data_IF_637713392574
#
_entry.id   IF_637713392574
#
_cell.length_a   1.000
_cell.length_b   1.000
_cell.length_c   1.000
_cell.angle_alpha   90.00
_cell.angle_beta   90.00
_cell.angle_gamma   90.00
#
_symmetry.space_group_name_H-M   'P 1'
#
loop_
_entity.id
_entity.type
_entity.pdbx_description
1 polymer ?
#
# COMPACT_ATOMS: atom_id res chain seq x y z
N UNK A 1 -47.44 -8.92 72.19
CA UNK A 1 -46.19 -8.30 72.35
C UNK A 1 -45.28 -9.21 71.25
N UNK A 2 -45.48 -8.93 70.16
CA UNK A 2 -44.93 -9.67 68.93
C UNK A 2 -43.00 -9.18 68.75
N UNK A 3 -42.43 -9.76 69.01
CA UNK A 3 -40.87 -9.24 68.85
C UNK A 3 -40.90 -9.09 67.99
N UNK A 4 -39.59 -7.81 67.92
CA UNK A 4 -39.27 -7.22 66.78
C UNK A 4 -38.21 -8.09 66.16
N UNK A 5 -38.24 -8.68 65.00
CA UNK A 5 -37.26 -9.21 64.58
C UNK A 5 -36.85 -7.98 63.69
N UNK A 6 -35.73 -7.64 63.60
CA UNK A 6 -33.83 -6.90 63.08
C UNK A 6 -33.42 -7.58 61.54
N UNK A 7 -34.34 -8.13 60.86
CA UNK A 7 -34.08 -8.14 59.55
C UNK A 7 -32.34 -7.30 59.19
N UNK A 8 -31.44 -7.52 59.47
CA UNK A 8 -30.17 -7.08 58.98
C UNK A 8 -30.28 -6.40 57.58
N UNK A 9 -30.58 -5.41 57.04
CA UNK A 9 -30.09 -4.86 55.24
C UNK A 9 -28.86 -5.18 54.86
N UNK A 10 -28.70 -5.29 55.51
CA UNK A 10 -27.05 -5.34 55.25
C UNK A 10 -26.55 -6.90 54.84
N UNK A 11 -27.12 -8.11 55.49
CA UNK A 11 -27.22 -9.12 54.99
C UNK A 11 -27.27 -9.56 53.76
N UNK A 12 -28.91 -9.33 53.27
CA UNK A 12 -29.06 -9.69 51.98
C UNK A 12 -28.91 -8.57 51.45
N UNK A 13 -28.68 -7.21 50.84
CA UNK A 13 -28.13 -6.03 50.23
C UNK A 13 -26.74 -5.93 50.01
N UNK A 14 -26.06 -6.45 51.14
CA UNK A 14 -24.45 -6.61 51.02
C UNK A 14 -23.57 -7.40 49.68
N UNK A 15 -24.78 -8.88 49.84
CA UNK A 15 -23.93 -9.71 48.80
C UNK A 15 -24.61 -9.09 47.46
N UNK A 16 -25.28 -8.48 46.96
CA UNK A 16 -25.93 -8.20 46.04
C UNK A 16 -25.12 -6.81 45.43
N UNK A 17 -24.57 -5.89 46.50
CA UNK A 17 -23.74 -5.06 45.84
C UNK A 17 -22.32 -5.79 45.66
N UNK A 18 -21.41 -6.75 46.32
CA UNK A 18 -20.55 -7.65 45.59
C UNK A 18 -20.42 -8.06 44.82
N UNK A 19 -21.91 -8.90 44.28
CA UNK A 19 -22.00 -9.23 42.64
C UNK A 19 -21.85 -8.29 41.97
N UNK A 20 -22.24 -6.90 42.38
CA UNK A 20 -22.54 -6.47 41.05
C UNK A 20 -21.01 -5.51 40.75
N UNK A 21 -20.17 -5.23 41.83
CA UNK A 21 -18.98 -5.01 41.85
C UNK A 21 -18.23 -5.47 41.04
N UNK A 22 -17.95 -7.19 41.76
CA UNK A 22 -17.06 -8.18 40.91
C UNK A 22 -17.80 -8.29 39.16
N UNK A 23 -18.87 -8.31 39.11
CA UNK A 23 -18.81 -8.07 37.31
C UNK A 23 -18.55 -6.91 36.64
N UNK A 24 -18.56 -5.62 37.22
CA UNK A 24 -18.00 -4.13 36.96
C UNK A 24 -16.37 -4.19 36.57
N UNK A 25 -15.72 -4.78 37.78
CA UNK A 25 -14.27 -5.61 38.06
C UNK A 25 -14.16 -6.55 36.48
N UNK A 26 -14.56 -7.36 36.41
CA UNK A 26 -14.46 -7.84 35.30
C UNK A 26 -15.10 -7.57 33.66
N UNK A 27 -16.17 -6.95 33.54
CA UNK A 27 -16.86 -6.48 32.30
C UNK A 27 -16.30 -5.34 31.66
N UNK A 28 -15.29 -3.90 32.90
CA UNK A 28 -14.36 -2.95 32.21
C UNK A 28 -13.58 -3.59 31.11
N UNK A 29 -12.29 -4.41 32.22
CA UNK A 29 -11.26 -5.13 31.58
C UNK A 29 -11.65 -5.91 30.40
N UNK A 30 -12.92 -6.54 30.41
CA UNK A 30 -13.24 -7.38 29.55
C UNK A 30 -13.78 -6.40 28.05
N UNK A 31 -14.79 -5.40 28.16
CA UNK A 31 -15.39 -4.27 27.33
C UNK A 31 -13.64 -3.43 26.81
N UNK A 32 -12.74 -3.56 27.74
CA UNK A 32 -11.57 -2.54 27.38
C UNK A 32 -10.37 -3.60 26.03
N UNK A 33 -10.70 -5.07 26.40
CA UNK A 33 -10.11 -5.70 25.62
C UNK A 33 -10.79 -6.05 24.00
N UNK A 34 -12.08 -6.02 24.26
CA UNK A 34 -13.11 -6.44 22.87
C UNK A 34 -12.48 -4.61 22.24
N UNK A 35 -12.41 -3.58 23.25
CA UNK A 35 -12.71 -2.39 22.28
C UNK A 35 -11.20 -1.77 22.02
N UNK A 36 -10.30 -2.43 22.17
CA UNK A 36 -8.80 -2.94 22.12
C UNK A 36 -8.53 -2.98 20.33
N UNK A 37 -9.40 -3.79 19.41
CA UNK A 37 -9.37 -4.30 18.72
C UNK A 37 -10.04 -3.27 17.71
N UNK A 38 -10.76 -2.12 18.08
CA UNK A 38 -11.12 -0.81 17.48
C UNK A 38 -10.56 -0.30 17.02
N UNK A 39 -9.12 -0.52 17.33
CA UNK A 39 -7.91 0.63 16.57
C UNK A 39 -7.19 0.41 15.37
N UNK A 40 -7.43 -1.08 15.33
CA UNK A 40 -6.93 -2.11 13.83
C UNK A 40 -7.29 -1.59 13.11
N UNK A 41 -9.24 -1.39 13.48
CA UNK A 41 -10.02 -0.85 11.96
C UNK A 41 -9.87 0.41 11.76
N UNK A 42 -9.65 1.30 11.48
CA UNK A 42 -9.30 2.72 11.36
C UNK A 42 -8.13 2.73 10.37
N UNK A 43 -6.88 1.44 10.36
CA UNK A 43 -5.96 1.43 9.63
C UNK A 43 -6.24 0.67 8.39
N UNK A 44 -7.28 -0.17 8.92
CA UNK A 44 -7.70 -1.29 8.03
C UNK A 44 -8.62 -0.87 6.59
N UNK A 45 -9.35 0.70 7.44
CA UNK A 45 -10.71 1.21 6.49
C UNK A 45 -9.87 1.85 5.80
N UNK A 46 -8.83 3.26 6.03
CA UNK A 46 -7.39 3.58 4.81
C UNK A 46 -6.99 2.83 3.96
N UNK A 47 -6.58 1.95 4.43
CA UNK A 47 -5.99 1.19 3.49
C UNK A 47 -7.04 0.41 2.10
N UNK A 48 -8.32 0.08 2.98
CA UNK A 48 -9.14 -0.65 2.39
C UNK A 48 -9.92 0.25 1.38
N UNK A 49 -10.25 1.83 1.60
CA UNK A 49 -10.94 3.13 0.83
C UNK A 49 -9.69 3.52 -0.03
N UNK A 50 -8.51 2.77 -0.19
CA UNK A 50 -8.03 3.27 -1.18
C UNK A 50 -7.85 2.20 -2.37
N UNK A 51 -7.86 0.96 -2.40
CA UNK A 51 -8.35 -0.37 -3.13
C UNK A 51 -9.96 -0.37 -3.37
N UNK A 52 -10.74 0.79 -3.64
CA UNK A 52 -12.15 0.50 -4.04
C UNK A 52 -11.63 0.95 -5.43
N UNK A 53 -12.68 0.29 -6.44
CA UNK A 53 -12.97 0.67 -7.84
C UNK A 53 -12.49 2.09 -8.36
N UNK A 54 -13.43 2.61 -7.31
CA UNK A 54 -13.15 4.47 -8.25
C UNK A 54 -11.88 5.18 -7.95
N UNK A 55 -10.71 4.40 -6.89
CA UNK A 55 -9.89 5.44 -6.94
C UNK A 55 -8.63 4.92 -7.78
N UNK A 56 -8.38 3.79 -8.56
CA UNK A 56 -7.62 3.79 -9.12
C UNK A 56 -7.58 3.76 -10.85
N UNK A 57 -6.01 5.10 -11.48
CA UNK A 57 -6.27 5.42 -12.50
C UNK A 57 -5.75 4.24 -12.92
N UNK A 58 -6.38 4.03 -14.38
CA UNK A 58 -5.65 3.12 -15.36
C UNK A 58 -5.95 4.00 -16.77
N UNK A 59 -5.25 4.93 -17.41
CA UNK A 59 -5.44 5.50 -18.63
C UNK A 59 -5.10 4.73 -19.57
N UNK A 60 -5.57 5.07 -20.64
CA UNK A 60 -5.53 4.73 -22.47
C UNK A 60 -4.70 5.15 -22.69
N UNK A 61 -4.15 3.41 -24.02
CA UNK A 61 -2.77 4.06 -24.16
C UNK A 61 -1.41 3.60 -23.68
N UNK A 62 -1.37 2.97 -22.57
CA UNK A 62 -0.30 2.33 -22.00
C UNK A 62 -0.43 0.95 -21.82
N UNK A 63 0.86 0.35 -22.07
CA UNK A 63 1.01 -1.08 -21.97
C UNK A 63 1.05 -1.79 -20.75
N UNK A 64 0.42 -2.47 -19.97
CA UNK A 64 0.78 -3.09 -18.66
C UNK A 64 1.18 -3.99 -18.63
N UNK A 65 2.77 -4.35 -17.63
CA UNK A 65 3.11 -5.82 -17.43
C UNK A 65 2.35 -6.33 -16.36
N UNK A 66 2.59 -7.57 -16.30
CA UNK A 66 2.38 -8.53 -15.06
C UNK A 66 2.93 -8.41 -13.72
N UNK A 67 3.88 -7.60 -13.76
CA UNK A 67 4.96 -6.78 -12.56
C UNK A 67 4.20 -5.21 -12.43
N UNK A 68 3.70 -5.20 -12.14
CA UNK A 68 2.81 -3.78 -11.88
C UNK A 68 3.62 -2.20 -12.76
N UNK A 69 4.31 -2.94 -14.11
CA UNK A 69 4.90 -1.58 -14.49
C UNK A 69 4.34 -1.00 -15.64
N UNK A 70 4.47 -0.34 -16.08
CA UNK A 70 3.61 0.02 -17.37
C UNK A 70 4.60 0.93 -18.54
N UNK A 71 4.23 1.00 -19.78
CA UNK A 71 5.41 1.98 -20.47
C UNK A 71 4.56 2.13 -21.79
N UNK A 72 4.64 3.07 -22.08
CA UNK A 72 4.12 4.61 -23.08
C UNK A 72 4.79 4.67 -24.45
N UNK A 73 5.03 4.39 -25.37
CA UNK A 73 6.05 5.31 -26.76
C UNK A 73 5.35 6.41 -26.74
N UNK A 74 6.65 7.05 -26.47
CA UNK A 74 6.52 8.41 -27.14
C UNK A 74 6.40 8.88 -28.82
N UNK A 75 6.42 10.00 -29.40
CA UNK A 75 6.39 10.09 -30.78
C UNK A 75 8.07 10.49 -31.13
N UNK A 76 9.07 10.41 -30.27
CA UNK A 76 10.25 10.46 -30.27
C UNK A 76 11.14 8.73 -30.54
N UNK A 77 10.23 8.41 -30.29
CA UNK A 77 10.29 6.98 -30.25
C UNK A 77 11.31 6.31 -28.97
N UNK A 78 11.32 7.08 -27.98
CA UNK A 78 11.38 6.70 -26.75
C UNK A 78 10.22 6.22 -25.79
N UNK A 79 10.64 5.41 -25.21
CA UNK A 79 9.44 4.64 -24.16
C UNK A 79 9.31 5.02 -22.86
N UNK A 80 8.24 5.31 -22.20
CA UNK A 80 8.97 5.98 -20.95
C UNK A 80 8.37 4.82 -19.96
N UNK A 81 8.80 4.32 -18.87
CA UNK A 81 8.17 3.48 -18.11
C UNK A 81 8.34 3.44 -16.31
N UNK A 82 7.11 3.25 -15.72
CA UNK A 82 7.19 3.73 -14.81
C UNK A 82 5.95 2.26 -13.86
N UNK A 83 5.91 2.69 -12.88
CA UNK A 83 4.71 1.89 -11.84
C UNK A 83 3.50 2.09 -11.81
N UNK A 84 2.66 1.00 -11.84
CA UNK A 84 1.53 1.23 -12.02
C UNK A 84 1.10 2.28 -10.61
N UNK A 85 -0.46 2.23 -10.29
CA UNK A 85 -1.08 3.31 -9.71
C UNK A 85 -1.32 2.75 -8.55
N UNK A 86 -1.96 1.48 -8.55
CA UNK A 86 -1.87 0.19 -8.12
C UNK A 86 -1.18 -0.07 -6.66
N UNK A 87 -0.10 -0.54 -7.29
CA UNK A 87 1.34 -1.12 -6.40
C UNK A 87 1.77 0.50 -5.78
N UNK A 88 2.02 1.66 -6.71
CA UNK A 88 2.17 3.14 -5.88
C UNK A 88 1.21 2.85 -4.79
N UNK A 89 0.53 2.40 -4.42
CA UNK A 89 -0.80 2.77 -3.53
C UNK A 89 -1.07 1.83 -2.55
N UNK A 90 -0.72 0.70 -2.81
CA UNK A 90 -0.35 -0.66 -2.00
C UNK A 90 1.23 -0.22 -1.31
N UNK A 91 2.52 -0.04 -1.71
CA UNK A 91 3.51 0.52 -1.01
C UNK A 91 3.41 1.65 -0.43
N UNK A 92 2.86 2.80 -0.96
CA UNK A 92 2.85 3.86 0.09
C UNK A 92 4.50 4.55 -0.34
N UNK A 93 5.00 5.28 0.42
CA UNK A 93 6.32 5.54 0.35
C UNK A 93 7.08 5.06 0.23
N UNK A 94 7.79 4.83 -0.84
CA UNK A 94 9.32 4.19 -1.10
C UNK A 94 10.31 4.45 -1.41
N UNK A 95 11.34 3.85 -1.05
CA UNK A 95 13.55 4.43 -1.67
C UNK A 95 13.34 3.58 -2.55
N UNK A 96 14.05 4.26 -3.47
CA UNK A 96 14.75 3.25 -4.52
C UNK A 96 15.88 2.63 -4.29
N UNK A 97 16.24 1.61 -4.40
CA UNK A 97 17.90 1.12 -4.82
C UNK A 97 18.27 0.36 -6.42
N UNK A 98 19.24 0.17 -5.87
CA UNK A 98 19.62 -0.55 -6.75
C UNK A 98 19.30 -0.08 -8.74
N UNK A 99 19.05 1.05 -9.01
CA UNK A 99 18.73 1.39 -10.01
C UNK A 99 19.83 1.55 -11.64
N UNK A 100 19.28 0.93 -12.50
CA UNK A 100 19.72 0.81 -13.90
C UNK A 100 20.34 1.82 -13.88
N UNK A 101 21.54 1.98 -14.46
CA UNK A 101 21.98 3.59 -15.46
C UNK A 101 22.13 3.64 -16.90
N UNK A 102 22.41 5.06 -17.21
CA UNK A 102 22.22 5.59 -18.18
C UNK A 102 22.80 4.73 -19.11
N UNK A 103 22.78 4.93 -20.12
CA UNK A 103 23.51 3.57 -21.61
C UNK A 103 23.28 1.72 -20.85
N UNK A 104 22.31 1.91 -20.40
CA UNK A 104 22.35 0.15 -19.76
C UNK A 104 21.38 -0.42 -20.81
N UNK A 105 21.90 -1.85 -20.95
CA UNK A 105 21.03 -2.43 -22.35
C UNK A 105 19.66 -3.49 -20.90
N UNK A 106 18.71 -3.56 -20.72
CA UNK A 106 17.90 -4.17 -20.24
C UNK A 106 16.98 -4.84 -21.11
N UNK A 107 16.44 -6.47 -20.75
CA UNK A 107 15.66 -7.30 -21.21
C UNK A 107 14.60 -7.00 -21.00
N UNK A 108 13.18 -7.27 -21.48
CA UNK A 108 11.74 -7.25 -20.89
C UNK A 108 11.99 -8.33 -19.94
N UNK A 109 11.31 -8.66 -18.70
CA UNK A 109 11.53 -9.27 -17.30
C UNK A 109 12.53 -9.60 -16.58
N UNK A 110 14.08 -8.11 -17.18
CA UNK A 110 14.80 -8.21 -16.44
C UNK A 110 14.81 -6.68 -15.18
N UNK A 111 15.56 -6.96 -14.13
CA UNK A 111 15.56 -6.23 -13.03
C UNK A 111 16.05 -4.78 -13.48
N UNK A 112 14.90 -3.86 -13.26
CA UNK A 112 15.14 -2.39 -13.69
C UNK A 112 15.38 -1.43 -12.23
N UNK A 113 14.95 -1.94 -10.93
CA UNK A 113 14.92 -1.48 -9.65
C UNK A 113 14.86 -2.02 -8.74
N UNK A 114 15.15 -1.49 -7.46
CA UNK A 114 14.34 -2.60 -6.36
C UNK A 114 13.84 -1.35 -5.45
N UNK A 115 12.35 -1.40 -4.46
CA UNK A 115 12.19 -0.71 -3.94
C UNK A 115 11.92 -1.23 -2.43
N UNK A 116 12.46 -0.27 -1.69
CA UNK A 116 12.22 -0.84 -0.50
C UNK A 116 11.12 -0.12 0.70
N UNK A 117 10.00 -0.58 1.07
CA UNK A 117 9.13 -0.24 1.77
C UNK A 117 8.85 -0.73 3.16
N UNK A 118 9.42 -0.03 4.12
CA UNK A 118 9.48 -0.59 5.57
C UNK A 118 10.15 -1.76 5.92
N UNK A 119 11.35 -1.95 5.18
CA UNK A 119 12.37 -3.08 5.29
C UNK A 119 11.61 -3.88 4.39
N UNK A 120 10.75 -4.07 3.94
CA UNK A 120 10.57 -5.15 2.73
C UNK A 120 11.27 -4.72 1.27
N UNK A 121 11.87 -5.53 0.58
CA UNK A 121 12.43 -5.24 -0.72
C UNK A 121 11.62 -6.01 -1.86
N UNK A 122 11.04 -5.08 -2.95
CA UNK A 122 10.42 -5.68 -3.83
C UNK A 122 11.58 -5.00 -5.12
N UNK A 123 11.23 -6.17 -6.05
CA UNK A 123 11.91 -6.17 -7.07
C UNK A 123 11.23 -5.58 -8.23
N UNK A 124 11.80 -4.80 -8.98
CA UNK A 124 10.99 -4.35 -10.16
C UNK A 124 11.30 -4.62 -11.47
N UNK A 125 10.49 -5.30 -12.39
CA UNK A 125 11.02 -5.52 -13.67
C UNK A 125 11.15 -4.79 -14.47
N UNK A 126 11.70 -4.99 -15.80
CA UNK A 126 11.42 -4.25 -17.44
C UNK A 126 10.31 -5.03 -18.30
N UNK A 127 9.17 -3.59 -18.60
CA UNK A 127 7.92 -4.42 -19.67
C UNK A 127 8.87 -4.68 -20.86
N UNK A 128 9.77 -3.84 -21.26
CA UNK A 128 10.24 -4.13 -22.90
C UNK A 128 11.90 -3.90 -22.32
N UNK A 129 12.16 -4.22 -23.85
CA UNK A 129 13.29 -4.58 -23.82
C UNK A 129 13.79 -3.79 -24.76
N UNK A 130 15.54 -2.84 -23.89
CA UNK A 130 15.74 -1.53 -25.04
C UNK A 130 17.41 -1.24 -23.85
N UNK A 131 17.45 0.16 -24.09
CA UNK A 131 18.54 1.06 -23.98
C UNK A 131 18.01 1.61 -23.06
N UNK A 132 19.14 2.12 -21.34
CA UNK A 132 18.46 3.43 -20.42
C UNK A 132 19.02 4.45 -21.15
N UNK A 133 17.74 5.50 -21.61
CA UNK A 133 17.87 6.67 -22.07
C UNK A 133 17.99 7.85 -20.95
N UNK A 134 17.54 7.97 -19.73
CA UNK A 134 17.32 8.74 -18.88
C UNK A 134 16.91 7.56 -17.63
N UNK A 135 16.85 8.19 -16.50
CA UNK A 135 16.57 8.00 -15.21
C UNK A 135 15.78 9.38 -14.16
N UNK A 136 14.34 8.94 -13.86
CA UNK A 136 13.84 10.24 -13.26
C UNK A 136 14.13 11.17 -11.71
N UNK A 137 15.31 11.74 -11.94
CA UNK A 137 16.15 11.87 -10.44
C UNK A 137 15.48 12.85 -9.76
N UNK A 138 13.66 13.24 -10.32
CA UNK A 138 13.15 14.09 -9.12
C UNK A 138 12.09 13.06 -8.68
N UNK A 139 12.12 11.91 -8.64
CA UNK A 139 11.48 11.05 -8.29
C UNK A 139 12.97 10.58 -6.31
N UNK A 140 13.87 11.09 -6.59
CA UNK A 140 14.84 11.04 -5.32
C UNK A 140 14.40 12.29 -4.55
N UNK A 141 14.40 13.22 -5.41
CA UNK A 141 14.04 14.24 -4.14
C UNK A 141 12.44 14.13 -3.49
N UNK A 142 11.78 13.88 -4.75
CA UNK A 142 10.06 13.96 -4.15
C UNK A 142 9.45 12.80 -4.91
N UNK A 143 9.56 11.52 -3.95
CA UNK A 143 8.99 10.27 -3.81
C UNK A 143 7.14 9.85 -4.06
N UNK A 144 6.91 11.47 -3.65
CA UNK A 144 5.31 11.89 -3.49
C UNK A 144 4.93 11.76 -4.65
N UNK A 145 5.30 11.97 -6.04
CA UNK A 145 5.28 11.94 -7.59
C UNK A 145 4.63 10.86 -7.83
N UNK A 146 5.26 10.00 -7.57
CA UNK A 146 4.15 8.51 -7.61
C UNK A 146 3.51 8.31 -7.23
N UNK A 147 2.73 9.25 -6.15
CA UNK A 147 1.54 8.98 -5.51
C UNK A 147 0.66 9.99 -6.20
N UNK A 148 1.19 10.68 -6.64
CA UNK A 148 0.15 12.17 -7.23
C UNK A 148 -0.12 12.18 -8.89
N UNK A 149 0.63 11.68 -9.87
CA UNK A 149 0.70 11.61 -10.74
C UNK A 149 2.07 10.41 -11.59
N UNK A 150 1.47 9.13 -11.37
CA UNK A 150 1.86 7.84 -11.52
C UNK A 150 2.65 7.93 -13.03
N UNK A 151 1.27 8.77 -14.17
CA UNK A 151 1.70 7.86 -15.11
C UNK A 151 2.60 9.53 -16.52
N UNK A 152 2.26 10.64 -15.22
CA UNK A 152 3.08 11.78 -15.97
C UNK A 152 4.57 12.06 -15.38
N UNK A 153 4.66 12.36 -14.41
CA UNK A 153 5.04 12.91 -13.72
C UNK A 153 6.37 11.56 -12.79
N UNK A 154 5.53 10.83 -12.40
CA UNK A 154 5.88 9.46 -12.10
C UNK A 154 6.47 8.36 -13.00
N UNK A 155 7.52 9.11 -14.02
CA UNK A 155 7.83 7.62 -14.82
C UNK A 155 9.21 7.62 -13.99
N UNK A 156 9.69 6.32 -14.26
CA UNK A 156 10.39 5.89 -13.81
C UNK A 156 12.14 6.29 -14.57
N UNK A 157 11.68 5.42 -15.74
CA UNK A 157 12.78 5.23 -16.46
C UNK A 157 12.43 5.52 -18.04
N UNK A 158 13.28 6.55 -19.07
CA UNK A 158 12.81 6.14 -20.28
C UNK A 158 13.45 5.71 -21.06
N UNK A 159 13.34 4.39 -22.12
CA UNK A 159 14.16 3.61 -22.40
C UNK A 159 13.83 3.45 -24.15
N UNK A 160 14.73 3.01 -24.85
CA UNK A 160 15.06 3.53 -26.16
C UNK A 160 14.55 1.71 -26.55
N UNK A 161 13.61 1.50 -27.01
CA UNK A 161 13.12 -0.12 -27.40
C UNK A 161 13.81 -0.45 -28.43
N UNK A 162 14.14 -1.76 -28.27
CA UNK A 162 14.81 -2.55 -29.36
C UNK A 162 13.96 -3.17 -30.03
N UNK A 163 13.10 -3.64 -29.32
CA UNK A 163 12.00 -4.89 -29.69
C UNK A 163 10.86 -4.78 -29.45
N UNK A 164 10.24 -3.54 -29.65
CA UNK A 164 8.46 -2.82 -29.37
C UNK A 164 7.19 -3.82 -29.69
N UNK A 165 7.27 -3.93 -31.07
CA UNK A 165 6.09 -4.98 -31.26
C UNK A 165 6.06 -6.30 -30.48
N UNK A 166 7.13 -6.96 -30.66
CA UNK A 166 7.10 -8.16 -29.89
C UNK A 166 6.52 -8.16 -28.22
N UNK A 167 7.69 -7.29 -27.54
CA UNK A 167 7.38 -7.18 -26.28
C UNK A 167 6.28 -6.50 -25.58
N UNK A 168 5.25 -6.10 -26.61
CA UNK A 168 3.87 -5.20 -25.94
C UNK A 168 3.00 -6.44 -26.62
N UNK A 169 2.84 -7.00 -28.14
CA UNK A 169 2.18 -7.62 -28.18
C UNK A 169 1.28 -9.34 -27.01
N UNK A 170 2.14 -9.60 -25.90
CA UNK A 170 1.91 -10.07 -25.05
C UNK A 170 1.05 -9.68 -24.10
N UNK A 171 0.69 -8.23 -23.94
CA UNK A 171 0.00 -7.93 -23.29
C UNK A 171 -1.43 -7.78 -23.78
#
# INVERSE_FOLDING_TARGET
>A
MDPFTYNNIFDTKGIEYLVIITFFVILIPFWMLLNRQAKNRKQLQKSLGVLTANTLKVPQGLFFSRYHTWTHLEKSGVAKVGLDDLLVHLTGEVQFSNLKKLGEKVKKGELLAEINQNGKLLKIYSPISGEIMEANTQLANNPELLNQDPYVKGWMFKVKPVSWVPDTNSY
#
